data_IF_285198663661
#
_entry.id   IF_285198663661
#
_cell.length_a   1.000
_cell.length_b   1.000
_cell.length_c   1.000
_cell.angle_alpha   90.00
_cell.angle_beta   90.00
_cell.angle_gamma   90.00
#
_symmetry.space_group_name_H-M   'P 1'
#
loop_
_entity.id
_entity.type
_entity.pdbx_description
1 polymer ?
#
# COMPACT_ATOMS: atom_id res chain seq x y z
N UNK A 1 8.78 -9.54 15.89
CA UNK A 1 8.18 -9.20 14.45
C UNK A 1 7.66 -9.80 13.38
N UNK A 2 6.94 -9.44 12.72
CA UNK A 2 6.58 -10.77 11.28
C UNK A 2 6.62 -9.47 10.16
N UNK A 3 6.11 -10.35 8.84
CA UNK A 3 5.97 -9.43 7.66
C UNK A 3 4.81 -9.84 6.84
N UNK A 4 4.20 -8.98 6.39
CA UNK A 4 2.75 -8.65 5.11
C UNK A 4 3.13 -8.11 4.05
N UNK A 5 2.77 -9.04 3.22
CA UNK A 5 3.30 -8.32 1.78
C UNK A 5 4.24 -9.40 1.30
N UNK A 6 5.14 -9.06 -0.01
CA UNK A 6 5.71 -9.57 -0.04
C UNK A 6 6.72 -8.36 -1.17
N UNK A 7 6.16 -7.16 -1.35
CA UNK A 7 6.85 -6.19 -2.19
C UNK A 7 7.70 -5.30 -2.05
N UNK A 8 8.90 -5.21 -2.03
CA UNK A 8 9.52 -3.98 -1.42
C UNK A 8 10.54 -3.95 -2.58
N UNK A 9 10.04 -2.13 -3.79
CA UNK A 9 10.77 -1.90 -4.16
C UNK A 9 12.46 -0.99 -4.05
N UNK A 10 13.06 -1.97 -4.84
CA UNK A 10 14.23 -1.33 -4.80
C UNK A 10 14.68 0.03 -5.71
N UNK A 11 13.83 0.10 -6.75
CA UNK A 11 13.53 1.68 -7.43
C UNK A 11 12.78 1.69 -8.12
N UNK A 12 12.76 3.01 -8.48
CA UNK A 12 11.30 3.80 -8.97
C UNK A 12 10.91 2.73 -10.46
N UNK A 13 11.74 2.41 -10.84
CA UNK A 13 11.58 1.36 -12.18
C UNK A 13 10.38 0.36 -11.89
N UNK A 14 10.96 -0.30 -10.75
CA UNK A 14 10.28 -1.65 -10.11
C UNK A 14 9.09 -1.14 -9.59
N UNK A 15 8.81 -0.36 -8.96
CA UNK A 15 7.56 -0.10 -9.11
C UNK A 15 6.96 0.14 -9.74
N UNK A 16 6.97 0.80 -11.18
CA UNK A 16 6.25 1.08 -12.10
C UNK A 16 5.53 -0.22 -13.29
N UNK A 17 7.18 -1.00 -12.89
CA UNK A 17 6.76 -1.93 -13.99
C UNK A 17 6.05 -3.34 -13.08
N UNK A 18 5.60 -3.43 -12.01
CA UNK A 18 5.00 -4.06 -10.83
C UNK A 18 3.50 -3.72 -11.03
N UNK A 19 3.63 -2.11 -11.38
CA UNK A 19 2.35 -1.06 -11.32
C UNK A 19 1.55 -1.26 -12.52
N UNK A 20 2.31 -1.44 -13.81
CA UNK A 20 1.65 -1.53 -14.94
C UNK A 20 1.49 -3.50 -15.24
N UNK A 21 2.39 -4.26 -14.58
CA UNK A 21 1.23 -5.42 -14.43
C UNK A 21 -0.02 -6.04 -13.92
N UNK A 22 -0.26 -4.98 -13.03
CA UNK A 22 -1.70 -4.94 -12.27
C UNK A 22 -2.33 -4.62 -13.24
N UNK A 23 -2.61 -3.51 -14.33
CA UNK A 23 -3.57 -3.32 -14.96
C UNK A 23 -4.54 -4.35 -15.56
N UNK A 24 -3.95 -5.22 -16.25
CA UNK A 24 -5.24 -6.30 -16.74
C UNK A 24 -5.78 -7.04 -15.52
N UNK A 25 -5.04 -7.31 -14.67
CA UNK A 25 -5.65 -7.92 -13.24
C UNK A 25 -6.84 -6.89 -12.47
N UNK A 26 -5.93 -5.81 -12.55
CA UNK A 26 -7.33 -4.88 -12.18
C UNK A 26 -8.81 -4.56 -13.00
N UNK A 27 -8.37 -4.21 -14.24
CA UNK A 27 -9.43 -4.50 -14.84
C UNK A 27 -10.90 -5.74 -15.16
N UNK A 28 -10.10 -6.69 -14.88
CA UNK A 28 -10.75 -8.46 -14.94
C UNK A 28 -11.53 -8.07 -13.23
N UNK A 29 -10.78 -8.08 -12.23
CA UNK A 29 -11.39 -7.47 -11.31
C UNK A 29 -12.52 -6.85 -10.52
N UNK A 30 -12.45 -5.43 -11.78
CA UNK A 30 -13.30 -4.67 -12.04
C UNK A 30 -14.61 -5.15 -12.74
N UNK A 31 -14.58 -6.15 -13.60
CA UNK A 31 -15.52 -6.65 -14.62
C UNK A 31 -16.32 -7.97 -14.08
N UNK A 32 -15.29 -8.50 -13.23
CA UNK A 32 -16.05 -9.48 -12.52
C UNK A 32 -17.03 -9.10 -11.29
N UNK A 33 -16.69 -8.09 -10.31
CA UNK A 33 -17.07 -7.15 -10.02
C UNK A 33 -18.96 -6.80 -10.22
N UNK A 34 -18.72 -6.06 -11.31
CA UNK A 34 -19.97 -5.66 -11.88
C UNK A 34 -20.46 -6.67 -12.52
N UNK A 35 -20.05 -7.79 -13.14
CA UNK A 35 -21.26 -9.15 -13.27
C UNK A 35 -21.77 -9.38 -12.11
N UNK A 36 -21.57 -9.59 -10.70
CA UNK A 36 -21.62 -10.09 -9.60
C UNK A 36 -22.93 -8.95 -9.30
N UNK A 37 -22.73 -7.92 -9.87
CA UNK A 37 -23.84 -6.83 -9.84
C UNK A 37 -24.67 -6.85 -10.48
N UNK A 38 -24.90 -7.47 -11.82
CA UNK A 38 -25.44 -7.48 -12.45
C UNK A 38 -25.84 -6.39 -13.49
N UNK A 39 -24.73 -5.31 -13.90
CA UNK A 39 -24.74 -4.51 -14.62
C UNK A 39 -24.90 -4.73 -16.06
N UNK A 40 -26.22 -4.16 -16.78
CA UNK A 40 -25.98 -4.20 -17.76
C UNK A 40 -24.89 -3.32 -18.23
N UNK A 41 -24.75 -3.71 -20.31
CA UNK A 41 -23.56 -3.03 -21.37
C UNK A 41 -23.64 -1.71 -20.81
N UNK A 42 -24.84 -0.75 -20.46
CA UNK A 42 -24.96 0.30 -20.70
C UNK A 42 -24.64 1.12 -19.10
N UNK A 43 -24.95 0.69 -17.86
CA UNK A 43 -24.60 1.29 -16.52
C UNK A 43 -23.47 0.40 -16.99
N UNK A 44 -22.62 -0.21 -16.85
CA UNK A 44 -21.18 -0.87 -16.75
C UNK A 44 -20.18 0.08 -17.58
N UNK A 45 -20.42 0.58 -19.01
CA UNK A 45 -19.93 1.34 -19.78
C UNK A 45 -19.84 2.97 -18.79
N UNK A 46 -21.10 3.68 -18.24
CA UNK A 46 -21.39 4.77 -17.04
C UNK A 46 -20.58 4.28 -16.32
N UNK A 47 -20.57 3.70 -15.63
CA UNK A 47 -19.86 3.42 -14.14
C UNK A 47 -18.62 2.74 -14.09
N UNK A 48 -18.38 2.16 -15.25
CA UNK A 48 -17.24 1.40 -14.97
C UNK A 48 -15.85 2.24 -15.59
N UNK A 49 -15.47 3.53 -15.52
CA UNK A 49 -14.79 4.72 -15.81
C UNK A 49 -13.16 4.17 -15.50
N UNK A 50 -11.80 4.32 -16.32
CA UNK A 50 -10.49 4.46 -16.33
C UNK A 50 -10.30 4.86 -14.64
N UNK A 51 -10.98 5.91 -14.19
CA UNK A 51 -10.68 5.93 -12.73
C UNK A 51 -11.33 4.80 -11.68
N UNK A 52 -11.88 4.15 -12.09
CA UNK A 52 -12.52 2.87 -10.88
C UNK A 52 -11.66 1.67 -11.19
N UNK A 53 -10.89 1.48 -12.09
CA UNK A 53 -10.23 0.60 -12.99
C UNK A 53 -8.69 1.21 -11.63
N UNK A 54 -8.20 2.09 -11.93
CA UNK A 54 -6.86 2.63 -11.40
C UNK A 54 -6.94 2.61 -10.07
N UNK A 55 -8.06 2.87 -9.30
CA UNK A 55 -8.36 2.82 -7.98
C UNK A 55 -8.29 1.37 -7.40
N UNK A 56 -8.46 0.40 -8.59
CA UNK A 56 -8.23 -1.10 -7.83
C UNK A 56 -6.75 -1.07 -7.69
N UNK A 57 -6.49 -1.30 -9.27
CA UNK A 57 -4.95 -1.18 -9.25
C UNK A 57 -3.80 -0.60 -8.13
N UNK A 58 -4.10 0.66 -8.01
CA UNK A 58 -3.58 1.16 -6.87
C UNK A 58 -4.17 0.10 -4.75
N UNK A 59 -5.34 -0.45 -5.25
CA UNK A 59 -5.23 -0.81 -4.01
C UNK A 59 -4.41 -2.46 -4.27
N UNK A 60 -4.76 -2.76 -5.43
CA UNK A 60 -3.73 -4.06 -5.36
C UNK A 60 -2.69 -4.18 -4.68
N UNK A 61 -1.91 -2.56 -5.56
CA UNK A 61 -0.40 -2.50 -6.08
C UNK A 61 0.37 -2.57 -4.25
N UNK A 62 -0.66 -1.55 -3.77
CA UNK A 62 -0.49 -1.29 -2.04
C UNK A 62 -0.86 -2.52 -1.14
N UNK A 63 -1.35 -3.42 -1.31
CA UNK A 63 -1.80 -5.01 -1.22
C UNK A 63 -0.57 -5.83 -0.97
N UNK A 64 0.02 -5.47 -1.96
CA UNK A 64 1.72 -6.44 -2.31
C UNK A 64 2.66 -6.49 -1.51
N UNK A 65 2.34 -4.36 -1.00
CA UNK A 65 3.73 -3.80 -0.03
C UNK A 65 4.23 -4.94 0.81
N UNK A 66 5.40 -4.88 1.49
CA UNK A 66 5.65 -5.82 2.48
C UNK A 66 5.87 -4.33 3.50
N UNK A 67 5.31 -4.70 4.32
CA UNK A 67 4.69 -4.41 5.88
C UNK A 67 5.39 -5.49 7.01
N UNK A 68 6.48 -4.77 7.50
CA UNK A 68 6.63 -4.89 8.75
C UNK A 68 5.83 -4.78 10.15
N UNK A 69 5.61 -5.35 10.62
CA UNK A 69 4.81 -5.32 12.26
C UNK A 69 5.34 -6.13 13.19
N UNK A 70 5.66 -5.08 14.21
CA UNK A 70 7.01 -4.85 15.22
C UNK A 70 6.15 -4.29 16.34
N UNK A 71 6.67 -4.18 17.31
CA UNK A 71 6.88 -3.11 18.68
C UNK A 71 7.84 -1.79 18.19
N UNK A 72 7.46 -0.78 19.02
CA UNK A 72 8.03 0.12 18.96
C UNK A 72 9.53 0.30 18.94
N UNK A 73 10.48 -0.67 20.01
CA UNK A 73 11.57 -0.86 20.14
C UNK A 73 12.38 -1.70 18.77
N UNK A 74 11.96 -2.42 18.17
CA UNK A 74 11.74 -2.91 16.94
C UNK A 74 11.79 -1.89 15.62
N UNK A 75 10.79 -0.90 15.67
CA UNK A 75 10.97 0.35 14.66
C UNK A 75 11.82 1.45 14.88
N UNK A 76 12.27 1.98 16.03
CA UNK A 76 13.18 2.98 16.60
C UNK A 76 14.42 2.04 16.10
N UNK A 77 14.75 1.05 16.62
CA UNK A 77 16.03 0.39 16.06
C UNK A 77 16.46 0.33 14.89
N UNK A 78 15.09 -0.23 13.98
CA UNK A 78 15.38 0.46 12.48
C UNK A 78 15.59 1.69 11.55
N UNK A 79 15.03 2.22 12.51
CA UNK A 79 15.36 4.14 12.38
C UNK A 79 16.54 4.50 12.20
N UNK A 80 17.23 4.03 13.66
CA UNK A 80 18.77 4.10 13.89
C UNK A 80 19.85 3.62 12.48
N UNK A 81 19.30 2.41 12.01
CA UNK A 81 20.30 1.89 11.17
C UNK A 81 20.06 2.38 9.96
N UNK A 82 18.52 3.57 10.15
CA UNK A 82 18.10 4.16 8.53
C UNK A 82 18.35 5.62 8.88
N UNK A 83 19.33 6.21 9.12
CA UNK A 83 19.33 7.54 9.66
C UNK A 83 18.94 8.61 8.27
N UNK A 84 19.40 8.08 6.93
CA UNK A 84 19.02 9.21 5.98
C UNK A 84 17.30 9.28 5.91
N UNK A 85 16.25 8.34 6.24
CA UNK A 85 15.00 7.79 5.82
C UNK A 85 14.11 8.77 6.04
N UNK A 86 13.18 9.95 5.51
CA UNK A 86 12.28 10.23 6.11
C UNK A 86 10.89 9.56 6.75
N UNK A 87 10.60 9.68 7.75
CA UNK A 87 9.63 8.53 8.53
C UNK A 87 9.00 9.95 8.39
N UNK A 88 7.46 9.16 7.97
CA UNK A 88 6.03 9.65 8.55
C UNK A 88 5.33 8.47 9.19
N UNK A 89 5.06 8.91 10.47
CA UNK A 89 4.43 7.90 11.36
C UNK A 89 3.26 8.38 11.49
N UNK A 90 1.86 7.35 11.57
CA UNK A 90 0.79 7.92 11.77
C UNK A 90 0.14 7.47 12.80
N UNK A 91 -0.64 7.91 13.87
CA UNK A 91 -1.46 6.87 15.13
C UNK A 91 -0.72 7.69 16.70
N UNK A 92 -0.97 6.72 17.43
CA UNK A 92 -0.61 7.73 18.66
C UNK A 92 1.08 7.56 19.10
N UNK A 93 1.53 8.47 20.21
CA UNK A 93 2.99 7.84 20.21
C UNK A 93 2.99 6.87 21.45
N UNK A 94 2.18 6.28 22.27
CA UNK A 94 1.77 6.00 23.70
C UNK A 94 1.26 4.60 22.95
N UNK A 95 1.62 4.29 22.27
CA UNK A 95 1.08 2.56 21.52
C UNK A 95 2.39 2.17 21.19
N UNK A 96 2.18 0.74 21.93
CA UNK A 96 3.69 0.13 21.32
C UNK A 96 3.99 -0.69 20.45
N UNK A 97 2.72 -0.86 19.32
CA UNK A 97 2.67 -1.13 18.22
C UNK A 97 3.16 -0.95 16.98
N UNK A 98 3.81 -1.24 16.01
CA UNK A 98 4.11 -0.17 15.15
C UNK A 98 3.70 -1.27 13.49
N UNK A 99 3.29 -1.26 12.61
CA UNK A 99 3.51 -1.15 11.19
C UNK A 99 4.24 -0.53 10.53
N UNK A 100 5.21 -0.58 9.64
CA UNK A 100 5.96 -0.10 8.68
C UNK A 100 6.70 -0.44 7.23
N UNK A 101 6.42 0.52 5.98
CA UNK A 101 6.96 -0.01 5.01
C UNK A 101 7.53 1.11 4.40
N UNK A 102 8.83 0.40 4.36
CA UNK A 102 10.28 1.12 3.30
C UNK A 102 10.06 1.18 1.85
N UNK A 103 10.64 2.25 1.49
CA UNK A 103 10.93 2.58 -0.39
C UNK A 103 11.90 2.86 0.23
N UNK A 104 13.33 1.80 -0.90
CA UNK A 104 14.55 2.13 -0.37
C UNK A 104 14.42 3.50 -1.17
N UNK A 105 14.06 3.42 -2.77
CA UNK A 105 14.35 4.38 -4.17
C UNK A 105 13.91 6.04 -3.63
N UNK A 106 13.11 6.20 -3.13
CA UNK A 106 12.91 7.10 -2.28
C UNK A 106 13.43 7.79 -0.52
N UNK A 107 13.86 6.96 -0.11
CA UNK A 107 14.79 7.60 1.27
C UNK A 107 13.19 7.11 2.16
N UNK A 108 12.35 6.55 1.91
CA UNK A 108 10.92 7.02 2.78
C UNK A 108 10.55 5.88 3.29
N UNK A 109 10.16 6.10 4.71
CA UNK A 109 9.46 4.87 5.93
C UNK A 109 7.86 5.63 6.14
N UNK A 110 6.86 4.84 5.63
CA UNK A 110 5.61 5.25 6.12
C UNK A 110 5.22 4.13 7.13
N UNK A 111 5.26 4.32 8.24
CA UNK A 111 4.48 3.85 9.32
C UNK A 111 3.09 4.08 9.98
N UNK A 112 2.64 2.95 10.55
CA UNK A 112 0.99 3.47 11.64
C UNK A 112 1.17 2.57 13.14
N UNK A 113 0.68 3.16 14.12
CA UNK A 113 0.65 2.34 15.26
C UNK A 113 -0.53 2.13 15.48
N UNK A 114 -0.71 1.00 16.40
CA UNK A 114 -1.89 0.18 16.80
C UNK A 114 -2.06 -0.30 17.99
N UNK A 115 -2.90 -0.50 18.78
CA UNK A 115 -2.64 -1.16 20.05
C UNK A 115 -3.35 -2.55 19.62
N UNK A 116 -4.69 -2.91 19.13
CA UNK A 116 -4.84 -4.17 18.81
C UNK A 116 -5.56 -4.63 17.77
N UNK A 117 -5.75 -3.54 16.85
CA UNK A 117 -6.03 -3.86 15.36
C UNK A 117 -5.22 -3.51 14.44
N UNK A 118 -4.63 -4.59 14.20
CA UNK A 118 -3.18 -4.54 13.50
C UNK A 118 -3.86 -4.95 12.18
N UNK A 119 -4.57 -5.81 11.80
CA UNK A 119 -4.81 -5.30 10.07
C UNK A 119 -5.87 -4.11 9.93
N UNK A 120 -6.05 -3.51 10.28
CA UNK A 120 -6.60 -2.16 10.13
C UNK A 120 -5.27 -1.09 10.06
N UNK A 121 -4.48 -1.46 10.93
CA UNK A 121 -3.37 -0.50 10.41
C UNK A 121 -2.34 -0.92 9.47
N UNK A 122 -2.53 -2.02 9.35
CA UNK A 122 -1.74 -3.05 7.55
C UNK A 122 -2.43 -2.66 7.17
N UNK A 123 -3.65 -1.96 6.66
CA UNK A 123 -4.26 -1.46 5.65
C UNK A 123 -4.31 0.12 5.78
N UNK A 124 -4.46 0.88 6.68
CA UNK A 124 -4.28 2.37 6.91
C UNK A 124 -2.83 2.56 6.19
N UNK A 125 -2.14 2.16 7.03
CA UNK A 125 -0.29 2.16 6.24
C UNK A 125 -0.17 1.56 4.98
N UNK A 126 -0.96 0.90 4.32
CA UNK A 126 -0.46 0.41 2.83
C UNK A 126 -1.35 1.60 1.86
N UNK A 127 -2.22 2.10 2.12
CA UNK A 127 -3.07 3.63 1.61
C UNK A 127 -2.61 4.88 1.98
N UNK A 128 -1.76 4.87 2.79
CA UNK A 128 -0.67 5.89 3.37
C UNK A 128 0.93 5.76 2.36
N UNK A 129 1.01 4.80 2.83
CA UNK A 129 2.37 4.40 1.81
C UNK A 129 2.42 4.41 0.30
N UNK A 130 1.04 4.30 -0.59
CA UNK A 130 0.64 4.66 -1.58
C UNK A 130 0.68 5.98 -2.35
N UNK A 131 -0.42 6.56 -1.38
CA UNK A 131 -0.69 7.73 -1.74
C UNK A 131 0.34 8.79 -1.49
N UNK A 132 1.65 8.64 -0.24
CA UNK A 132 2.38 9.74 -0.39
C UNK A 132 4.24 9.43 -1.14
N UNK A 133 4.37 7.84 -1.40
CA UNK A 133 5.51 7.42 -1.82
C UNK A 133 5.21 7.36 -3.36
N UNK A 134 4.19 6.58 -4.00
CA UNK A 134 3.94 5.96 -4.94
C UNK A 134 2.79 6.77 -6.09
N UNK A 135 2.15 7.29 -5.36
CA UNK A 135 1.07 8.40 -6.69
C UNK A 135 1.89 9.12 -7.47
N UNK A 136 2.91 9.60 -6.98
CA UNK A 136 3.54 10.85 -8.15
C UNK A 136 4.60 10.28 -8.94
N UNK A 137 4.87 9.02 -9.07
CA UNK A 137 5.09 7.98 -10.13
C UNK A 137 4.33 7.69 -11.44
N UNK A 138 3.28 7.67 -10.95
CA UNK A 138 2.02 6.86 -11.94
C UNK A 138 1.43 7.65 -12.55
#
# INVERSE_FOLDING_TARGET
>A
MHTQGRFSPATAEQAHERYDDLGPTAQTAVREAATAMEFEKDEYDERVTSEVVERVRNALFASELEVRVGDREEFDDWLADHPDYESHVIGNENVDRVAWHAAPFADTVAAATFANRERAAVETLRRQAFGRIYRDLF
#
